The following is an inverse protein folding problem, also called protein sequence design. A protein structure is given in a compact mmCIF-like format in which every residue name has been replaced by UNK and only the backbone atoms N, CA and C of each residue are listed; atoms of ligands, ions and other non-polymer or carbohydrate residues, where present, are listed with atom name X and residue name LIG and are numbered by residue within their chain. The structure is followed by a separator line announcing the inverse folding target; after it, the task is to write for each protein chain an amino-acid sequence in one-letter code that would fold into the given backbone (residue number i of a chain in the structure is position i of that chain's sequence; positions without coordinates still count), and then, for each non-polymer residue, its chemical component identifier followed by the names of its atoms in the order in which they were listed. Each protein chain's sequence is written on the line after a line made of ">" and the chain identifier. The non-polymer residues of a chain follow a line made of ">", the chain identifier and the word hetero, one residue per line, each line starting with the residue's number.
data_IF_512954533622
#
_entry.id   IF_512954533622
#
_cell.length_a   1.000
_cell.length_b   1.000
_cell.length_c   1.000
_cell.angle_alpha   90.00
_cell.angle_beta   90.00
_cell.angle_gamma   90.00
#
_symmetry.space_group_name_H-M   'P 1'
#
loop_
_entity.id
_entity.type
_entity.pdbx_description
1 polymer ?
#
# COMPACT_ATOMS: atom_id res chain seq x y z
N UNK A 1 -16.07 6.24 0.00
CA UNK A 1 -16.17 5.82 -0.72
C UNK A 1 -17.50 6.52 -1.70
N UNK A 2 -16.83 6.77 -2.89
CA UNK A 2 -17.70 7.84 -3.58
C UNK A 2 -18.53 6.54 -4.41
N UNK A 3 -19.60 6.26 -4.69
CA UNK A 3 -20.48 5.60 -5.25
C UNK A 3 -21.26 6.97 -6.10
N UNK A 4 -21.91 6.15 -6.95
CA UNK A 4 -22.51 7.26 -7.96
C UNK A 4 -24.08 6.95 -7.00
N UNK A 5 -24.55 8.43 -7.36
CA UNK A 5 -25.99 7.79 -6.57
C UNK A 5 -27.21 7.77 -7.53
N UNK A 6 -28.38 7.22 -7.07
CA UNK A 6 -28.78 6.14 -8.06
C UNK A 6 -29.66 7.38 -9.30
N UNK A 7 -29.54 8.51 -8.92
CA UNK A 7 -30.28 9.53 -9.92
C UNK A 7 -28.93 10.05 -11.26
N UNK A 8 -27.77 10.06 -10.70
CA UNK A 8 -26.88 10.00 -11.76
C UNK A 8 -26.95 8.53 -12.49
N UNK A 9 -27.25 7.22 -12.18
CA UNK A 9 -27.16 6.25 -13.03
C UNK A 9 -28.41 6.16 -13.69
N UNK A 10 -29.91 6.67 -13.40
CA UNK A 10 -30.97 6.79 -13.95
C UNK A 10 -30.69 7.60 -15.39
N UNK A 11 -30.15 8.71 -14.93
CA UNK A 11 -29.43 9.80 -16.08
C UNK A 11 -28.98 9.15 -17.06
N UNK A 12 -27.55 8.43 -16.28
CA UNK A 12 -26.83 7.61 -17.65
C UNK A 12 -27.77 6.64 -18.70
N UNK A 13 -28.53 6.33 -17.67
CA UNK A 13 -29.22 5.35 -18.91
C UNK A 13 -30.27 6.54 -19.55
N UNK A 14 -30.90 6.80 -19.45
CA UNK A 14 -31.54 8.30 -20.76
C UNK A 14 -30.26 8.90 -21.40
N UNK A 15 -29.02 8.76 -21.31
CA UNK A 15 -28.14 8.92 -21.72
C UNK A 15 -27.22 8.46 -22.93
N UNK A 16 -27.69 7.02 -22.22
CA UNK A 16 -27.16 5.68 -23.12
C UNK A 16 -28.01 5.58 -24.98
N UNK A 17 -28.15 6.73 -25.67
CA UNK A 17 -28.94 6.41 -26.34
C UNK A 17 -28.70 6.55 -27.97
N UNK A 18 -28.92 7.28 -29.11
CA UNK A 18 -28.30 7.85 -30.13
C UNK A 18 -27.70 9.11 -29.88
N UNK A 19 -27.87 9.62 -28.76
CA UNK A 19 -26.86 10.73 -28.40
C UNK A 19 -25.46 10.27 -27.86
N UNK A 20 -25.74 9.19 -27.72
CA UNK A 20 -24.17 8.76 -27.07
C UNK A 20 -23.05 7.87 -28.25
N UNK A 21 -23.78 7.95 -29.63
CA UNK A 21 -23.44 6.71 -30.54
C UNK A 21 -21.95 6.80 -30.76
N UNK A 22 -21.28 7.88 -30.17
CA UNK A 22 -19.53 8.25 -30.57
C UNK A 22 -18.64 7.44 -30.00
N UNK A 23 -19.36 7.29 -28.37
CA UNK A 23 -18.63 6.20 -27.38
C UNK A 23 -19.01 4.36 -28.00
N UNK A 24 -19.39 3.95 -29.09
CA UNK A 24 -19.81 2.55 -28.95
C UNK A 24 -19.29 2.06 -29.95
N UNK A 25 -18.25 2.93 -30.53
CA UNK A 25 -17.26 2.33 -31.53
C UNK A 25 -15.76 2.66 -30.69
N UNK A 26 -15.15 0.91 -31.60
CA UNK A 26 -14.00 0.73 -30.59
C UNK A 26 -12.76 1.45 -30.63
N UNK A 27 -11.69 1.74 -30.61
CA UNK A 27 -11.05 2.86 -30.58
C UNK A 27 -9.99 1.62 -31.53
N UNK A 28 -9.39 2.46 -32.53
CA UNK A 28 -8.79 1.66 -33.61
C UNK A 28 -6.68 2.14 -33.42
N UNK A 29 -6.91 2.49 -32.53
CA UNK A 29 -5.29 2.56 -31.57
C UNK A 29 -5.19 2.19 -30.25
N UNK A 30 -5.25 1.20 -29.50
CA UNK A 30 -4.91 1.37 -28.06
C UNK A 30 -3.46 2.11 -27.87
N UNK A 31 -3.49 3.61 -27.14
CA UNK A 31 -2.58 3.50 -26.33
C UNK A 31 -1.85 2.41 -25.61
N UNK A 32 -0.60 2.01 -25.66
CA UNK A 32 -0.04 0.88 -24.86
C UNK A 32 0.24 1.83 -23.69
N UNK A 33 -0.29 1.68 -22.54
CA UNK A 33 0.46 1.86 -20.78
C UNK A 33 1.26 1.54 -21.10
N UNK A 34 2.50 2.51 -20.25
CA UNK A 34 3.51 1.92 -19.65
C UNK A 34 3.47 0.27 -19.10
N UNK A 35 5.09 -0.67 -19.06
CA UNK A 35 4.35 -1.65 -18.83
C UNK A 35 4.41 -1.64 -16.87
N UNK A 36 4.93 -0.60 -16.53
CA UNK A 36 5.38 -0.26 -15.04
C UNK A 36 3.73 0.26 -14.33
N UNK A 37 2.49 0.48 -15.23
CA UNK A 37 1.29 0.24 -14.52
C UNK A 37 0.67 -0.92 -14.83
N UNK A 38 0.93 -2.18 -15.34
CA UNK A 38 -0.03 -2.88 -15.46
C UNK A 38 -0.13 -4.15 -14.01
N UNK A 39 -1.25 -4.48 -13.61
CA UNK A 39 -1.51 -5.19 -12.53
C UNK A 39 -0.93 -4.06 -11.21
N UNK A 40 -1.06 -2.67 -11.23
CA UNK A 40 -0.48 -2.20 -10.05
C UNK A 40 -1.83 -1.32 -9.85
N UNK A 41 -2.06 -0.93 -8.33
CA UNK A 41 -3.22 0.12 -7.92
C UNK A 41 -2.24 0.95 -7.80
N UNK A 42 -3.35 1.78 -8.34
CA UNK A 42 -2.98 3.14 -8.31
C UNK A 42 -2.02 3.95 -7.22
N UNK A 43 -2.04 3.49 -5.87
CA UNK A 43 -1.37 3.75 -4.68
C UNK A 43 -0.44 2.41 -4.29
N UNK A 44 0.28 2.07 -5.05
CA UNK A 44 1.17 1.27 -5.51
C UNK A 44 2.57 1.79 -6.47
N UNK A 45 1.64 2.45 -7.08
CA UNK A 45 2.44 3.68 -7.97
C UNK A 45 2.90 4.92 -7.58
N UNK A 46 1.89 5.32 -6.80
CA UNK A 46 1.50 6.93 -6.02
C UNK A 46 1.63 6.68 -4.81
N UNK A 47 2.52 6.44 -3.84
CA UNK A 47 2.77 6.19 -2.98
C UNK A 47 1.71 7.47 -1.85
N UNK A 48 1.58 7.28 -0.07
CA UNK A 48 1.07 8.34 0.42
C UNK A 48 1.55 9.35 0.77
N UNK A 49 3.25 9.57 0.38
CA UNK A 49 4.40 10.75 0.44
C UNK A 49 4.13 11.39 -0.91
N UNK A 50 4.09 10.63 -2.43
CA UNK A 50 4.25 11.62 -3.25
C UNK A 50 2.55 11.92 -3.49
N UNK A 51 1.28 11.47 -2.80
CA UNK A 51 -0.35 12.06 -2.85
C UNK A 51 -0.26 13.28 -2.36
N UNK A 52 0.93 13.24 -0.94
CA UNK A 52 0.84 14.15 0.05
C UNK A 52 1.17 15.75 -1.16
N UNK A 53 2.60 15.27 -1.76
CA UNK A 53 3.30 16.06 -2.24
C UNK A 53 2.29 16.96 -3.92
N UNK A 54 1.25 15.47 -4.05
CA UNK A 54 0.13 16.64 -5.56
C UNK A 54 -0.69 17.32 -4.78
N UNK A 55 -1.04 17.19 -3.39
CA UNK A 55 -1.64 17.70 -3.03
C UNK A 55 -1.65 19.09 -2.26
N UNK A 56 -0.30 18.98 -1.69
CA UNK A 56 -0.04 20.27 -0.80
C UNK A 56 1.39 20.83 -1.12
N UNK A 57 1.95 20.27 -2.22
CA UNK A 57 3.18 20.60 -2.82
C UNK A 57 4.28 19.60 -2.16
N UNK A 58 5.95 19.60 -3.12
CA UNK A 58 6.98 19.01 -2.61
C UNK A 58 7.48 18.76 -1.30
N UNK A 59 7.15 19.78 -0.37
CA UNK A 59 7.45 20.10 1.28
C UNK A 59 7.29 18.99 1.87
N UNK A 60 5.57 18.31 1.50
CA UNK A 60 4.49 17.85 2.52
C UNK A 60 4.70 15.68 2.15
N UNK A 61 4.76 15.52 2.78
CA UNK A 61 4.75 13.70 2.57
C UNK A 61 3.70 13.14 4.31
N UNK A 62 3.58 12.02 3.85
CA UNK A 62 2.77 11.01 4.60
C UNK A 62 3.10 11.39 5.87
N UNK A 63 1.95 11.35 6.54
CA UNK A 63 1.92 11.71 8.08
C UNK A 63 2.44 10.27 9.09
N UNK A 64 3.42 10.49 9.80
CA UNK A 64 4.17 9.07 10.21
C UNK A 64 3.07 8.00 10.84
N UNK A 65 2.52 8.58 12.11
CA UNK A 65 1.57 8.49 13.09
C UNK A 65 0.12 7.82 12.59
N UNK A 66 -0.37 8.36 11.18
CA UNK A 66 -1.36 8.35 10.26
C UNK A 66 -1.51 7.03 9.11
N UNK A 67 -0.33 6.62 9.11
CA UNK A 67 -0.64 5.74 8.06
C UNK A 67 -1.12 4.73 7.76
N UNK A 68 -1.49 4.30 9.28
CA UNK A 68 -2.61 3.01 9.21
C UNK A 68 -3.90 3.57 9.02
N UNK A 69 -4.21 5.09 9.07
CA UNK A 69 -5.88 5.47 8.69
C UNK A 69 -5.76 5.38 7.69
N UNK A 70 -6.63 4.71 6.32
CA UNK A 70 -7.38 4.97 5.31
C UNK A 70 -8.72 5.50 5.28
N UNK A 71 -9.13 6.08 6.44
CA UNK A 71 -10.15 7.20 6.02
C UNK A 71 -10.26 8.42 5.61
N UNK A 72 -8.61 8.76 5.60
CA UNK A 72 -8.03 10.89 5.48
C UNK A 72 -6.55 10.02 4.83
N UNK A 73 -6.44 10.75 3.87
CA UNK A 73 -4.65 11.13 3.63
C UNK A 73 -4.06 12.23 4.57
N UNK A 74 -3.51 11.87 5.25
CA UNK A 74 -2.84 12.63 6.50
C UNK A 74 -1.49 13.35 6.17
N UNK A 75 -1.18 14.41 5.85
CA UNK A 75 0.27 15.11 5.09
C UNK A 75 0.67 15.70 5.90
N UNK A 76 1.81 15.98 6.43
CA UNK A 76 3.03 16.57 6.95
C UNK A 76 4.06 17.39 6.55
N UNK A 77 4.58 18.46 6.97
CA UNK A 77 6.11 19.53 6.34
C UNK A 77 6.76 18.58 7.47
N UNK A 78 6.75 19.08 8.87
CA UNK A 78 7.31 19.20 10.21
C UNK A 78 7.21 18.12 10.54
N UNK A 79 6.32 17.00 10.47
CA UNK A 79 6.41 15.32 11.06
C UNK A 79 5.42 15.46 11.85
N UNK A 80 4.67 16.24 12.30
CA UNK A 80 4.43 16.59 14.20
C UNK A 80 2.88 16.92 13.78
N UNK A 81 2.66 18.10 12.77
CA UNK A 81 1.22 18.67 12.27
C UNK A 81 0.45 17.54 11.00
N UNK A 82 -0.47 17.17 11.46
CA UNK A 82 -0.85 16.57 10.15
C UNK A 82 -2.03 17.39 9.88
N UNK A 83 -2.22 17.30 8.57
CA UNK A 83 -3.23 18.15 7.84
C UNK A 83 -3.92 17.45 6.67
N UNK A 84 -5.33 17.34 6.61
CA UNK A 84 -6.11 16.69 5.47
C UNK A 84 -6.79 17.39 4.81
N UNK A 85 -7.14 17.05 3.36
CA UNK A 85 -8.91 17.16 2.80
C UNK A 85 -9.64 16.35 3.27
N UNK A 86 -9.64 15.23 3.86
CA UNK A 86 -10.71 14.47 3.93
C UNK A 86 -11.35 13.16 3.07
N UNK A 87 -9.97 13.70 1.65
CA UNK A 87 -9.80 12.48 1.16
C UNK A 87 -9.17 11.16 1.14
N UNK A 88 -9.67 10.08 1.20
CA UNK A 88 -8.92 8.90 1.06
C UNK A 88 -7.85 8.78 0.75
N UNK A 89 -6.54 7.91 1.17
CA UNK A 89 -5.20 7.36 0.18
C UNK A 89 -6.16 6.65 -1.45
N UNK A 90 -5.18 6.72 -2.23
CA UNK A 90 -6.20 6.06 -2.95
C UNK A 90 -5.62 4.36 -2.97
N UNK A 91 -6.54 3.41 -3.55
CA UNK A 91 -6.20 2.68 -3.86
C UNK A 91 -4.99 1.78 -3.86
N UNK A 92 -4.45 0.35 -2.69
CA UNK A 92 -3.41 0.16 -3.05
C UNK A 92 -1.84 0.75 -2.72
N UNK A 93 -2.48 1.92 -1.77
CA UNK A 93 -1.36 2.86 -0.77
C UNK A 93 -1.26 1.85 0.48
N UNK A 94 0.29 2.03 0.91
CA UNK A 94 0.76 0.97 2.15
C UNK A 94 0.40 1.52 2.83
N UNK A 95 -0.70 0.75 4.21
CA UNK A 95 -1.22 1.46 5.66
C UNK A 95 -0.43 0.75 6.83
N UNK A 96 0.19 -0.71 6.39
CA UNK A 96 0.31 -1.49 7.32
C UNK A 96 1.59 -2.65 6.83
N UNK A 97 2.17 -3.31 7.91
CA UNK A 97 3.15 -4.45 7.12
C UNK A 97 1.62 -5.17 6.24
N UNK A 98 2.07 -5.97 4.83
CA UNK A 98 1.29 -6.87 4.34
C UNK A 98 -0.09 -5.98 4.19
N UNK A 99 -0.75 -4.73 4.05
CA UNK A 99 -1.40 -4.17 3.86
C UNK A 99 -1.70 -3.16 3.02
N UNK A 100 -2.75 -2.71 2.36
CA UNK A 100 -2.93 -2.00 1.84
C UNK A 100 -4.62 -0.88 1.80
N UNK A 101 -4.19 0.09 1.50
CA UNK A 101 -5.82 1.16 1.64
C UNK A 101 -6.36 0.48 0.45
N UNK A 102 -7.62 -0.14 0.43
CA UNK A 102 -8.65 -0.74 -0.38
C UNK A 102 -9.95 0.36 0.30
N UNK A 103 -10.44 0.87 -0.76
CA UNK A 103 -12.17 1.68 -0.33
C UNK A 103 -12.43 2.26 0.94
N UNK A 104 -10.70 2.74 1.23
CA UNK A 104 -10.86 3.76 2.70
C UNK A 104 -10.49 2.70 3.80
N UNK A 105 -10.00 1.50 3.48
CA UNK A 105 -10.30 0.22 5.02
C UNK A 105 -8.93 0.24 4.57
N UNK A 106 -8.11 -0.34 5.86
CA UNK A 106 -6.53 -1.04 5.87
C UNK A 106 -6.95 -2.59 5.67
N UNK A 107 -6.65 -3.03 4.84
CA UNK A 107 -6.71 -4.67 4.26
C UNK A 107 -5.62 -5.29 3.77
N UNK A 108 -5.75 -6.54 4.11
CA UNK A 108 -4.23 -7.53 4.07
C UNK A 108 -3.95 -7.29 2.50
N UNK A 109 -3.25 -7.13 2.05
CA UNK A 109 -2.82 -6.67 0.45
C UNK A 109 -2.94 -8.43 -0.19
N UNK A 110 -3.13 -9.17 0.16
CA UNK A 110 -3.33 -10.56 -0.79
C UNK A 110 -1.66 -11.05 -1.21
N UNK A 111 -0.73 -10.26 -0.70
CA UNK A 111 0.49 -11.12 -0.87
C UNK A 111 0.22 -12.34 -0.44
N UNK A 112 0.92 -13.78 -1.28
CA UNK A 112 0.99 -15.07 -0.36
C UNK A 112 1.91 -14.59 0.99
N UNK A 113 0.98 -15.31 1.58
CA UNK A 113 1.59 -15.32 3.07
C UNK A 113 2.17 -16.74 2.88
N UNK A 114 4.07 -16.16 3.16
CA UNK A 114 5.20 -17.45 3.37
C UNK A 114 5.70 -17.43 4.45
N UNK A 115 5.73 -18.84 4.70
CA UNK A 115 6.05 -19.31 5.86
C UNK A 115 7.58 -19.05 6.46
N UNK A 116 7.54 -18.67 7.44
CA UNK A 116 9.15 -18.24 8.01
C UNK A 116 9.64 -20.02 8.08
N UNK A 117 10.91 -19.74 8.24
CA UNK A 117 11.67 -20.99 8.19
C UNK A 117 13.04 -20.53 8.82
N UNK A 118 13.74 -21.28 9.32
CA UNK A 118 14.86 -21.46 10.26
C UNK A 118 15.89 -21.37 9.47
N UNK A 119 17.07 -20.36 9.97
CA UNK A 119 18.06 -20.78 9.13
C UNK A 119 19.05 -21.84 9.51
N UNK A 120 20.04 -22.02 8.90
CA UNK A 120 20.93 -23.27 9.62
C UNK A 120 21.61 -22.40 11.03
N UNK A 121 21.98 -23.53 11.89
CA UNK A 121 22.49 -22.59 12.73
C UNK A 121 24.04 -22.32 12.93
N UNK A 122 23.78 -21.29 13.68
CA UNK A 122 25.71 -20.84 13.07
C UNK A 122 27.07 -21.56 13.65
N UNK A 123 27.40 -21.77 12.65
CA UNK A 123 28.31 -22.45 12.84
C UNK A 123 29.42 -22.16 13.43
N UNK A 124 29.65 -21.22 14.52
CA UNK A 124 30.60 -21.25 15.51
C UNK A 124 29.61 -21.13 16.60
N UNK A 125 30.00 -22.07 18.15
CA UNK A 125 29.52 -21.84 19.09
C UNK A 125 29.71 -21.07 20.44
N UNK A 126 28.99 -19.97 20.76
CA UNK A 126 29.09 -19.23 21.80
C UNK A 126 30.36 -19.51 22.38
N UNK A 127 31.31 -18.88 22.99
CA UNK A 127 32.11 -19.14 23.74
C UNK A 127 31.25 -19.43 25.63
N UNK A 128 32.00 -20.81 26.38
CA UNK A 128 31.35 -21.08 27.57
C UNK A 128 31.41 -19.82 28.45
N UNK A 129 30.14 -19.80 28.85
CA UNK A 129 29.66 -18.96 29.73
C UNK A 129 30.35 -18.22 30.94
N UNK A 130 30.94 -19.43 31.28
CA UNK A 130 32.24 -19.41 32.58
C UNK A 130 33.21 -20.60 32.27
N UNK A 131 34.31 -20.27 33.15
CA UNK A 131 35.52 -20.45 33.04
C UNK A 131 35.63 -21.85 33.85
N UNK A 132 34.70 -22.20 34.94
CA UNK A 132 35.07 -22.92 36.02
C UNK A 132 33.34 -23.30 37.06
N UNK A 133 33.18 -24.33 37.24
CA UNK A 133 31.68 -24.56 38.58
C UNK A 133 30.39 -24.74 37.01
N UNK A 134 30.83 -25.12 35.81
CA UNK A 134 29.63 -25.54 35.53
C UNK A 134 28.63 -24.38 34.71
N UNK A 135 29.10 -24.18 33.11
CA UNK A 135 28.59 -23.18 32.19
C UNK A 135 27.86 -23.39 31.13
N UNK A 136 27.84 -22.83 30.17
CA UNK A 136 26.37 -23.24 29.17
C UNK A 136 26.84 -22.76 28.14
N UNK A 137 27.28 -23.29 26.96
CA UNK A 137 27.60 -22.58 25.22
C UNK A 137 25.77 -22.61 24.73
N UNK A 138 26.19 -21.61 24.16
CA UNK A 138 24.70 -21.30 23.14
C UNK A 138 25.55 -21.52 21.44
N UNK A 139 24.22 -21.28 20.54
CA UNK A 139 24.63 -21.09 19.54
C UNK A 139 22.84 -20.35 18.50
N UNK A 140 22.88 -19.49 17.82
CA UNK A 140 21.59 -19.16 17.62
C UNK A 140 21.66 -19.09 16.07
N UNK A 141 20.08 -18.92 15.72
CA UNK A 141 19.48 -19.04 14.53
C UNK A 141 18.60 -17.96 14.09
N UNK A 142 18.51 -17.42 12.73
CA UNK A 142 17.61 -16.59 12.41
C UNK A 142 16.25 -17.26 11.76
N UNK A 143 14.98 -16.93 11.56
CA UNK A 143 13.77 -16.80 11.07
C UNK A 143 14.09 -15.83 9.77
N UNK A 144 14.73 -16.14 9.00
CA UNK A 144 15.28 -15.88 7.74
C UNK A 144 15.42 -16.49 6.61
N UNK A 145 15.00 -18.55 6.39
CA UNK A 145 15.10 -19.04 5.66
C UNK A 145 13.70 -19.65 5.13
N UNK A 146 12.90 -18.64 4.53
CA UNK A 146 10.98 -19.16 4.41
C UNK A 146 11.36 -20.74 3.73
N UNK A 147 9.90 -21.28 4.34
CA UNK A 147 9.71 -22.70 4.08
C UNK A 147 9.19 -22.79 3.13
#
# INVERSE_FOLDING_TARGET
>A
MAIWPVTSVDELFACSGSGSSCLDNNPMEYVHEPSIFHNKLPGQIVNASLQCNLQFGIEFYACPHKTADCSSLFCTKDGSRCTSYEAPPVDGTRCGNRHWCIKGECVDDGSPMIDGGWSEWQTELQPCSRSCGGGVTWRTRTCTNPV
#
